data_IF_299007849426
#
_entry.id   IF_299007849426
#
_cell.length_a   1.000
_cell.length_b   1.000
_cell.length_c   1.000
_cell.angle_alpha   90.00
_cell.angle_beta   90.00
_cell.angle_gamma   90.00
#
_symmetry.space_group_name_H-M   'P 1'
#
loop_
_entity.id
_entity.type
_entity.pdbx_description
1 polymer ?
#
# COMPACT_ATOMS: atom_id res chain seq x y z
N UNK A 1 12.62 -27.12 -6.98
CA UNK A 1 12.56 -25.43 -6.92
C UNK A 1 13.37 -25.35 -5.18
N UNK A 2 14.13 -23.97 -5.47
CA UNK A 2 14.31 -24.44 -3.97
C UNK A 2 13.85 -23.71 -2.78
N UNK A 3 13.81 -24.08 -1.23
CA UNK A 3 13.19 -24.16 -0.80
C UNK A 3 12.55 -22.69 -0.29
N UNK A 4 13.50 -21.99 -0.52
CA UNK A 4 12.91 -20.00 0.40
C UNK A 4 12.42 -19.52 -1.16
N UNK A 5 12.07 -20.44 -1.86
CA UNK A 5 11.13 -20.00 -3.30
C UNK A 5 10.28 -20.13 -3.12
N UNK A 6 10.02 -21.79 -2.70
CA UNK A 6 8.64 -22.14 -2.21
C UNK A 6 7.56 -21.31 -0.83
N UNK A 7 8.78 -21.25 0.14
CA UNK A 7 8.32 -20.45 1.33
C UNK A 7 7.81 -19.31 1.22
N UNK A 8 8.48 -18.20 0.00
CA UNK A 8 8.16 -17.13 -0.32
C UNK A 8 6.51 -17.27 -0.82
N UNK A 9 6.69 -18.20 -1.81
CA UNK A 9 5.12 -18.14 -2.59
C UNK A 9 4.24 -18.84 -1.81
N UNK A 10 4.63 -19.37 -0.40
CA UNK A 10 3.49 -20.14 0.05
C UNK A 10 2.85 -18.26 1.25
N UNK A 11 3.71 -17.79 1.21
CA UNK A 11 3.84 -16.30 2.35
C UNK A 11 2.90 -15.47 1.57
N UNK A 12 3.08 -15.31 0.61
CA UNK A 12 2.83 -14.41 -0.81
C UNK A 12 1.07 -15.29 -0.31
N UNK A 13 0.78 -16.19 -1.16
CA UNK A 13 -0.44 -16.87 -1.16
C UNK A 13 -1.25 -16.43 -0.25
N UNK A 14 -0.53 -16.38 1.00
CA UNK A 14 -1.30 -16.85 2.49
C UNK A 14 -1.57 -14.95 3.22
N UNK A 15 -0.79 -13.80 2.32
CA UNK A 15 -0.81 -12.49 2.64
C UNK A 15 -1.95 -12.25 1.81
N UNK A 16 -2.25 -12.81 0.68
CA UNK A 16 -3.30 -12.52 -0.21
C UNK A 16 -4.43 -13.24 0.36
N UNK A 17 -4.93 -14.48 0.65
CA UNK A 17 -5.92 -14.89 1.11
C UNK A 17 -6.04 -14.09 2.21
N UNK A 18 -4.88 -13.91 3.19
CA UNK A 18 -5.58 -12.93 4.54
C UNK A 18 -6.07 -11.95 4.23
N UNK A 19 -5.45 -11.26 2.97
CA UNK A 19 -5.66 -9.68 2.87
C UNK A 19 -7.38 -9.67 1.95
N UNK A 20 -7.54 -10.55 1.52
CA UNK A 20 -9.35 -10.49 0.73
C UNK A 20 -10.04 -10.88 1.84
N UNK A 21 -9.47 -12.00 2.86
CA UNK A 21 -10.74 -12.36 4.03
C UNK A 21 -11.15 -11.16 5.19
N UNK A 22 -9.78 -10.31 5.50
CA UNK A 22 -9.93 -9.17 6.11
C UNK A 22 -11.13 -8.34 5.23
N UNK A 23 -10.39 -7.88 4.04
CA UNK A 23 -11.57 -6.70 3.21
C UNK A 23 -13.08 -7.31 3.27
N UNK A 24 -13.04 -8.81 3.20
CA UNK A 24 -14.55 -9.15 2.61
C UNK A 24 -15.41 -9.07 4.26
N UNK A 25 -14.38 -9.37 5.05
CA UNK A 25 -15.23 -9.11 6.58
C UNK A 25 -15.46 -7.82 6.85
N UNK A 26 -14.66 -6.69 6.34
CA UNK A 26 -15.08 -5.19 6.77
C UNK A 26 -16.33 -5.29 5.81
N UNK A 27 -16.34 -5.20 4.56
CA UNK A 27 -17.56 -5.54 3.78
C UNK A 27 -19.11 -5.50 4.20
N UNK A 28 -18.65 -7.06 4.88
CA UNK A 28 -19.57 -7.38 5.49
C UNK A 28 -20.23 -6.94 7.17
N UNK A 29 -19.43 -6.45 7.98
CA UNK A 29 -19.51 -6.23 8.92
C UNK A 29 -19.90 -4.69 9.34
N UNK A 30 -19.73 -3.81 8.36
CA UNK A 30 -20.49 -2.40 8.30
C UNK A 30 -21.80 -2.15 7.18
N UNK A 31 -22.58 -1.73 7.56
CA UNK A 31 -23.46 -1.41 7.26
C UNK A 31 -23.14 -0.59 5.77
N UNK A 32 -23.70 -0.58 4.62
CA UNK A 32 -23.28 0.07 3.43
C UNK A 32 -21.70 -0.18 3.09
N UNK A 33 -20.87 -1.63 3.58
CA UNK A 33 -20.03 -1.74 3.38
C UNK A 33 -18.86 -1.78 2.02
N UNK A 34 -18.88 -1.39 0.81
CA UNK A 34 -18.51 -1.03 0.19
C UNK A 34 -18.49 0.62 0.52
N UNK A 35 -19.28 1.67 0.28
CA UNK A 35 -19.12 2.92 1.08
C UNK A 35 -18.10 2.68 2.15
N UNK A 36 -18.03 1.94 3.11
CA UNK A 36 -16.68 2.03 4.33
C UNK A 36 -15.52 2.11 3.56
N UNK A 37 -15.23 1.38 1.98
CA UNK A 37 -14.16 0.93 1.34
C UNK A 37 -13.42 2.85 1.06
N UNK A 38 -14.31 3.54 0.74
CA UNK A 38 -14.40 4.94 -0.07
C UNK A 38 -13.42 6.19 0.90
N UNK A 39 -13.58 5.76 2.45
CA UNK A 39 -11.90 6.65 2.94
C UNK A 39 -10.90 6.06 3.04
N UNK A 40 -10.85 5.02 2.67
CA UNK A 40 -9.46 3.55 2.74
C UNK A 40 -8.72 3.94 1.44
N UNK A 41 -9.52 4.36 0.64
CA UNK A 41 -9.04 4.26 -1.10
C UNK A 41 -8.90 5.98 -1.15
N UNK A 42 -9.23 6.68 -0.55
CA UNK A 42 -8.66 8.08 -0.47
C UNK A 42 -8.00 8.16 0.62
N UNK A 43 -7.30 7.62 1.49
CA UNK A 43 -6.01 7.80 2.03
C UNK A 43 -4.98 7.12 1.17
N UNK A 44 -5.10 6.03 0.76
CA UNK A 44 -3.98 5.27 -0.09
C UNK A 44 -3.68 6.25 -1.36
N UNK A 45 -5.01 7.18 -2.39
CA UNK A 45 -5.02 7.35 -2.99
C UNK A 45 -3.45 9.17 -2.47
N UNK A 46 -4.12 9.45 -1.63
CA UNK A 46 -3.14 11.04 -0.90
C UNK A 46 -1.84 10.34 -0.55
N UNK A 47 -1.58 9.14 0.14
CA UNK A 47 -0.31 8.85 -0.09
C UNK A 47 0.41 8.46 -1.25
N UNK A 48 -0.28 8.09 -2.03
CA UNK A 48 0.53 7.25 -3.52
C UNK A 48 0.48 8.79 -3.95
N UNK A 49 0.10 9.98 -4.10
CA UNK A 49 0.57 11.39 -4.31
C UNK A 49 1.36 11.60 -3.65
N UNK A 50 1.72 11.57 -2.56
CA UNK A 50 2.51 12.34 -1.66
C UNK A 50 4.10 11.43 -2.41
N UNK A 51 3.81 10.20 -2.21
CA UNK A 51 5.61 9.33 -2.85
C UNK A 51 5.61 9.85 -4.07
N UNK A 52 4.52 9.94 -4.94
CA UNK A 52 4.70 10.71 -6.22
C UNK A 52 5.11 12.03 -6.71
N UNK A 53 4.99 12.85 -5.77
CA UNK A 53 5.46 13.93 -5.68
C UNK A 53 6.94 14.27 -4.81
N UNK A 54 7.02 13.56 -3.74
CA UNK A 54 8.87 13.21 -3.75
C UNK A 54 9.69 12.64 -4.35
N UNK A 55 8.91 11.73 -5.06
CA UNK A 55 10.03 11.23 -6.41
C UNK A 55 10.24 12.01 -7.55
N UNK A 56 9.60 13.14 -7.61
CA UNK A 56 9.16 13.47 -8.87
C UNK A 56 9.98 15.20 -8.66
N UNK A 57 10.05 15.39 -7.25
CA UNK A 57 10.44 17.11 -7.34
C UNK A 57 11.97 17.23 -6.55
N UNK A 58 12.46 17.66 -8.16
CA UNK A 58 13.48 17.87 -8.81
C UNK A 58 14.55 19.19 -7.61
N UNK A 59 13.43 20.28 -6.96
CA UNK A 59 13.96 20.94 -6.49
C UNK A 59 14.17 20.73 -4.93
N UNK A 60 13.68 19.46 -4.22
CA UNK A 60 13.30 18.74 -3.09
C UNK A 60 14.89 18.46 -3.17
N UNK A 61 15.42 17.58 -4.17
CA UNK A 61 16.35 16.69 -4.74
C UNK A 61 17.94 17.73 -4.82
N UNK A 62 17.74 18.78 -5.91
CA UNK A 62 18.77 19.81 -5.60
C UNK A 62 19.37 20.41 -3.99
N UNK A 63 17.98 20.37 -3.00
CA UNK A 63 18.83 21.43 -2.07
C UNK A 63 18.98 20.42 -1.33
N UNK A 64 18.93 18.85 -1.09
CA UNK A 64 19.29 17.53 -0.58
C UNK A 64 20.68 17.23 -0.89
N UNK A 65 21.14 17.55 -2.02
CA UNK A 65 22.45 17.11 -2.55
C UNK A 65 23.58 18.43 -2.55
N UNK A 66 22.92 19.67 -2.69
CA UNK A 66 23.93 20.55 -2.67
C UNK A 66 23.62 21.67 -1.46
N UNK A 67 22.71 21.74 -0.39
CA UNK A 67 23.01 22.81 0.45
C UNK A 67 22.55 22.55 2.04
N UNK A 68 22.42 20.88 2.12
CA UNK A 68 22.27 20.54 3.39
C UNK A 68 23.08 19.43 3.89
N UNK A 69 24.62 19.56 3.06
CA UNK A 69 25.67 18.85 3.32
C UNK A 69 26.44 19.54 4.61
#
# INVERSE_FOLDING_TARGET
>A
MRLDTFALALVVVFALLWLVTAVSGLIVAVPFGLLGLIPIAVLLGLLAAVIHQRLHNKEDDYYDKHVDQ
#
